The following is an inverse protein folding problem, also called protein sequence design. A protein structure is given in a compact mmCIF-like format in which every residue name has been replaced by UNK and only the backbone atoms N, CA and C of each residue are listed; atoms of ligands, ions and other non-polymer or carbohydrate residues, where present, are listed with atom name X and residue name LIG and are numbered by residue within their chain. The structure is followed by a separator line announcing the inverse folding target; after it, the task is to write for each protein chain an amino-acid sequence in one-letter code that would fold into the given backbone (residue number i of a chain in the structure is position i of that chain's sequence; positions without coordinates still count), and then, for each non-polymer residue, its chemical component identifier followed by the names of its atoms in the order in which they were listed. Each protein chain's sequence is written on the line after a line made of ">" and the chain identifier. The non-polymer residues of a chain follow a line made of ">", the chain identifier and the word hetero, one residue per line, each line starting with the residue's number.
data_IF_397373046658
#
_entry.id   IF_397373046658
#
_cell.length_a   1.000
_cell.length_b   1.000
_cell.length_c   1.000
_cell.angle_alpha   90.00
_cell.angle_beta   90.00
_cell.angle_gamma   90.00
#
_symmetry.space_group_name_H-M   'P 1'
#
loop_
_entity.id
_entity.type
_entity.pdbx_description
1 polymer ?
#
# COMPACT_ATOMS: atom_id res chain seq x y z
N UNK A 1 -28.37 7.81 -26.20
CA UNK A 1 -27.48 6.52 -26.33
C UNK A 1 -26.22 6.92 -25.55
N UNK A 2 -26.61 6.73 -23.97
CA UNK A 2 -25.45 6.51 -22.56
C UNK A 2 -24.14 5.99 -22.99
N UNK A 3 -23.09 6.94 -22.92
CA UNK A 3 -23.20 8.34 -21.48
C UNK A 3 -21.83 8.39 -21.52
N UNK A 4 -21.06 9.58 -21.52
CA UNK A 4 -19.85 10.14 -20.81
C UNK A 4 -18.97 9.04 -20.26
N UNK A 5 -17.75 9.00 -21.26
CA UNK A 5 -16.33 8.57 -20.10
C UNK A 5 -16.17 9.64 -19.65
N UNK A 6 -16.29 9.70 -18.24
CA UNK A 6 -15.62 10.47 -17.41
C UNK A 6 -14.26 9.81 -17.31
N UNK A 7 -13.61 10.76 -17.44
CA UNK A 7 -11.90 10.43 -17.98
C UNK A 7 -11.56 11.53 -16.52
N UNK A 8 -10.90 10.59 -15.75
CA UNK A 8 -10.91 10.84 -13.96
C UNK A 8 -9.90 11.65 -14.17
N UNK A 9 -9.91 13.04 -13.65
CA UNK A 9 -8.53 13.79 -14.05
C UNK A 9 -7.69 13.36 -13.37
N UNK A 10 -6.71 13.06 -14.69
CA UNK A 10 -4.89 13.23 -13.76
C UNK A 10 -4.07 13.96 -13.36
N UNK A 11 -4.07 14.73 -12.08
CA UNK A 11 -3.02 15.51 -11.60
C UNK A 11 -1.89 14.98 -11.19
N UNK A 12 -0.98 16.66 -11.38
CA UNK A 12 0.64 16.43 -11.23
C UNK A 12 0.77 17.10 -10.15
N UNK A 13 1.49 16.30 -9.03
CA UNK A 13 1.80 17.32 -7.37
C UNK A 13 3.55 16.99 -7.50
N UNK A 14 3.97 17.85 -6.97
CA UNK A 14 5.12 18.73 -6.96
C UNK A 14 4.99 19.10 -5.21
N UNK A 15 6.21 19.13 -4.83
CA UNK A 15 6.78 19.68 -3.20
C UNK A 15 6.60 21.13 -2.96
N UNK A 16 5.81 21.80 -4.50
CA UNK A 16 4.81 22.90 -4.18
C UNK A 16 3.00 22.99 -3.60
N UNK A 17 2.91 21.61 -3.63
CA UNK A 17 1.82 21.63 -3.32
C UNK A 17 0.90 21.67 -2.16
N UNK A 18 -0.16 21.74 -1.50
CA UNK A 18 -0.65 21.23 -0.42
C UNK A 18 -0.53 19.95 0.19
N UNK A 19 -1.18 18.91 -1.11
CA UNK A 19 -1.23 17.52 -0.59
C UNK A 19 0.05 16.68 -1.19
N UNK A 20 1.06 17.56 -1.07
CA UNK A 20 2.75 16.41 -1.52
C UNK A 20 2.37 15.82 -0.96
N UNK A 21 2.69 14.07 -0.76
CA UNK A 21 2.40 13.26 0.55
C UNK A 21 4.04 13.25 1.08
N UNK A 22 4.97 13.22 0.89
CA UNK A 22 6.36 12.88 0.72
C UNK A 22 6.55 14.42 2.29
N UNK A 23 7.39 12.98 3.54
CA UNK A 23 7.60 14.25 4.53
C UNK A 23 9.02 14.81 4.00
N UNK A 24 9.21 15.97 5.05
CA UNK A 24 9.81 17.30 4.42
C UNK A 24 11.54 16.20 4.92
N UNK A 25 11.62 15.56 5.66
CA UNK A 25 12.94 14.88 5.77
C UNK A 25 12.94 13.63 5.19
N UNK A 26 12.28 13.37 3.84
CA UNK A 26 12.94 12.40 3.17
C UNK A 26 13.43 13.09 1.72
N UNK A 27 14.80 13.44 1.96
CA UNK A 27 15.38 13.87 0.31
C UNK A 27 15.43 13.56 -0.34
N UNK A 28 14.85 11.74 -0.85
CA UNK A 28 15.05 10.99 -1.95
C UNK A 28 13.36 10.86 -2.35
N UNK A 29 13.07 12.36 -1.93
CA UNK A 29 11.50 12.17 -2.65
C UNK A 29 11.54 12.40 -4.58
N UNK A 30 10.80 12.06 -4.96
CA UNK A 30 11.01 11.70 -6.47
C UNK A 30 10.27 13.71 -6.58
N UNK A 31 10.83 13.94 -8.06
CA UNK A 31 10.51 15.68 -8.03
C UNK A 31 8.85 15.68 -8.50
N UNK A 32 8.32 14.77 -8.85
CA UNK A 32 7.08 14.68 -8.99
C UNK A 32 5.97 13.38 -8.76
N UNK A 33 5.12 13.52 -8.83
CA UNK A 33 3.75 12.05 -8.93
C UNK A 33 2.57 12.70 -9.93
N UNK A 34 2.31 11.45 -10.52
CA UNK A 34 1.46 11.50 -11.19
C UNK A 34 0.30 11.06 -10.09
N UNK A 35 -1.00 11.85 -9.92
CA UNK A 35 -2.31 11.26 -9.17
C UNK A 35 -3.72 11.29 -10.74
N UNK A 36 -4.42 10.10 -9.73
CA UNK A 36 -5.68 9.65 -10.18
C UNK A 36 -6.72 9.47 -9.69
N UNK A 37 -7.47 9.97 -9.03
CA UNK A 37 -8.54 9.67 -8.38
C UNK A 37 -8.50 11.05 -7.51
N UNK A 38 -9.60 11.07 -6.40
CA UNK A 38 -9.55 12.06 -5.25
C UNK A 38 -8.51 12.50 -4.66
N UNK A 39 -8.03 13.56 -4.49
CA UNK A 39 -6.52 13.73 -4.36
C UNK A 39 -6.72 14.66 -3.19
N UNK A 40 -7.83 14.16 -1.82
CA UNK A 40 -8.19 14.56 -0.76
C UNK A 40 -8.39 13.74 -0.07
N UNK A 41 -7.88 11.98 -0.65
CA UNK A 41 -7.37 10.60 -0.27
C UNK A 41 -6.06 10.87 0.45
N UNK A 42 -5.06 11.59 -0.18
CA UNK A 42 -3.76 12.02 0.31
C UNK A 42 -3.56 12.93 1.57
N UNK A 43 -4.79 13.77 1.84
CA UNK A 43 -4.96 14.28 3.33
C UNK A 43 -4.39 13.77 4.91
N UNK A 44 -4.87 12.08 4.50
CA UNK A 44 -4.98 11.30 5.45
C UNK A 44 -3.68 10.12 5.05
N UNK A 45 -2.96 10.55 4.63
CA UNK A 45 -1.76 9.40 3.80
C UNK A 45 -0.54 9.30 4.75
N UNK A 46 -0.03 9.95 6.25
CA UNK A 46 0.37 10.72 6.68
C UNK A 46 0.23 9.61 8.30
N UNK A 47 -1.20 8.97 8.07
CA UNK A 47 -2.19 7.95 9.05
C UNK A 47 -2.26 7.15 8.45
N UNK A 48 -1.91 7.03 7.12
CA UNK A 48 -2.43 6.04 6.42
C UNK A 48 -1.20 4.51 6.98
N UNK A 49 -1.79 3.29 7.05
CA UNK A 49 -1.48 2.11 7.23
C UNK A 49 -1.40 1.14 5.67
N UNK A 50 0.12 1.10 5.83
CA UNK A 50 0.76 0.75 4.35
C UNK A 50 0.63 -1.31 4.60
N UNK A 51 -0.32 -1.80 3.80
CA UNK A 51 -0.17 -3.47 3.69
C UNK A 51 0.50 -3.84 2.60
N UNK A 52 1.33 -4.85 2.75
CA UNK A 52 2.31 -5.42 1.65
C UNK A 52 2.47 -7.00 2.12
N UNK A 53 2.92 -7.90 1.05
CA UNK A 53 2.97 -8.97 1.14
C UNK A 53 3.71 -9.55 0.12
N UNK A 54 3.15 -11.28 0.23
CA UNK A 54 3.37 -12.02 -0.90
C UNK A 54 2.83 -11.65 -1.99
N UNK A 55 3.42 -12.17 -3.48
CA UNK A 55 2.70 -12.11 -4.53
C UNK A 55 1.61 -13.47 -4.72
N UNK A 56 2.32 -14.68 -4.09
CA UNK A 56 1.71 -16.05 -4.34
C UNK A 56 0.96 -16.03 -2.99
N UNK A 57 0.11 -15.40 -2.59
CA UNK A 57 -0.41 -15.31 -1.44
C UNK A 57 -1.12 -16.60 -1.03
N UNK A 58 -1.28 -17.12 -0.08
CA UNK A 58 -2.03 -18.18 0.49
C UNK A 58 -3.40 -17.53 1.09
N UNK A 59 -4.49 -18.53 0.71
CA UNK A 59 -5.82 -18.09 1.30
C UNK A 59 -6.04 -17.46 2.75
N UNK A 60 -4.90 -18.04 3.43
CA UNK A 60 -4.77 -17.61 4.96
C UNK A 60 -4.33 -16.22 4.74
N UNK A 61 -2.96 -15.96 4.35
CA UNK A 61 -2.64 -14.43 3.70
C UNK A 61 -3.42 -13.74 2.80
N UNK A 62 -4.69 -13.97 2.41
CA UNK A 62 -5.69 -13.21 1.43
C UNK A 62 -6.58 -12.76 2.42
N UNK A 63 -7.10 -13.64 3.25
CA UNK A 63 -8.10 -13.40 4.67
C UNK A 63 -7.87 -12.55 5.47
N UNK A 64 -6.75 -12.79 5.53
CA UNK A 64 -6.00 -11.47 7.00
C UNK A 64 -5.82 -10.25 6.02
N UNK A 65 -4.93 -10.28 5.44
CA UNK A 65 -4.81 -8.75 4.24
C UNK A 65 -6.25 -8.19 4.41
N UNK A 66 -7.19 -8.82 3.73
CA UNK A 66 -8.60 -8.32 3.12
C UNK A 66 -8.71 -8.13 4.59
N UNK A 67 -9.68 -8.74 5.71
CA UNK A 67 -9.49 -7.93 7.29
C UNK A 67 -9.37 -6.86 8.07
N UNK A 68 -7.75 -7.17 8.17
CA UNK A 68 -7.14 -6.24 8.51
C UNK A 68 -7.62 -4.89 7.68
N UNK A 69 -7.23 -5.01 5.90
CA UNK A 69 -7.65 -3.80 5.21
C UNK A 69 -9.13 -3.02 5.58
N UNK A 70 -10.33 -3.97 5.63
CA UNK A 70 -11.61 -3.65 5.94
C UNK A 70 -11.87 -3.07 7.60
N UNK A 71 -10.78 -3.55 8.60
CA UNK A 71 -11.28 -3.58 9.71
C UNK A 71 -10.41 -1.86 9.78
N UNK A 72 -9.15 -1.71 9.67
CA UNK A 72 -8.51 -0.56 9.06
C UNK A 72 -9.09 0.64 9.03
N UNK A 73 -10.17 0.44 7.19
CA UNK A 73 -10.85 1.22 6.62
C UNK A 73 -11.80 1.78 7.58
N UNK A 74 -13.00 0.75 8.53
CA UNK A 74 -13.68 1.19 9.48
C UNK A 74 -13.46 2.07 10.36
N UNK A 75 -12.25 1.69 10.60
CA UNK A 75 -11.39 3.13 11.63
C UNK A 75 -11.07 3.90 11.33
N UNK A 76 -11.42 4.56 10.20
CA UNK A 76 -10.89 5.80 9.69
C UNK A 76 -9.48 5.87 9.33
N UNK A 77 -9.17 5.05 8.95
CA UNK A 77 -7.51 4.61 8.41
C UNK A 77 -7.02 4.57 7.15
N UNK A 78 -6.81 5.14 6.56
CA UNK A 78 -6.66 4.85 5.13
C UNK A 78 -5.20 3.48 5.10
N UNK A 79 -5.79 2.88 3.64
CA UNK A 79 -4.88 1.03 3.59
C UNK A 79 -4.09 2.04 2.20
N UNK A 80 -2.91 1.91 2.78
CA UNK A 80 -2.00 2.61 1.36
C UNK A 80 -1.49 0.58 0.70
N UNK A 81 -1.60 0.83 -0.32
CA UNK A 81 -1.23 -0.35 -0.70
C UNK A 81 -0.92 -0.42 -2.44
N UNK A 82 -0.36 -1.24 -3.01
CA UNK A 82 -0.39 -1.56 -4.45
C UNK A 82 -1.12 -2.64 -5.53
N UNK A 83 -1.85 -2.30 -6.81
CA UNK A 83 -2.44 -3.69 -7.28
C UNK A 83 -1.69 -4.77 -7.48
N UNK A 84 -0.85 -4.79 -6.89
CA UNK A 84 -0.05 -6.13 -7.24
C UNK A 84 -0.76 -7.26 -6.73
N UNK A 85 -0.69 -8.72 -7.61
CA UNK A 85 -1.34 -10.20 -7.26
C UNK A 85 -1.01 -9.92 -5.68
N UNK A 86 -1.82 -11.16 -4.94
CA UNK A 86 -1.66 -11.66 -3.64
C UNK A 86 -2.43 -10.33 -2.28
N UNK A 87 -1.45 -10.60 -1.46
CA UNK A 87 -1.39 -9.92 -0.33
C UNK A 87 -2.21 -8.21 -0.70
N UNK A 88 -1.62 -7.14 -1.88
CA UNK A 88 -2.21 -5.55 -1.97
C UNK A 88 -3.50 -6.37 -2.80
N UNK A 89 -4.18 -6.97 -3.56
CA UNK A 89 -5.14 -7.41 -4.00
C UNK A 89 -6.18 -7.54 -3.55
N UNK A 90 -5.81 -8.20 -1.91
CA UNK A 90 -6.80 -8.75 -0.73
C UNK A 90 -7.18 -7.77 -0.31
N UNK A 91 -6.00 -6.55 0.38
CA UNK A 91 -5.86 -5.70 1.11
C UNK A 91 -7.23 -4.82 0.54
N UNK A 92 -6.92 -4.34 -0.76
CA UNK A 92 -7.57 -3.15 -1.52
C UNK A 92 -8.90 -4.13 -1.55
N UNK A 93 -9.52 -4.97 -1.73
CA UNK A 93 -11.04 -5.76 -1.85
C UNK A 93 -11.26 -5.32 -0.16
N UNK A 94 -10.35 -5.33 0.86
CA UNK A 94 -11.04 -5.35 2.08
C UNK A 94 -11.21 -4.00 2.07
N UNK A 95 -10.35 -3.31 2.08
CA UNK A 95 -10.68 -1.23 2.27
C UNK A 95 -12.05 -1.39 1.48
N UNK A 96 -12.21 -1.50 0.44
CA UNK A 96 -12.91 -0.99 -0.55
C UNK A 96 -14.39 -1.67 -0.18
N UNK A 97 -14.73 -2.69 0.59
CA UNK A 97 -15.65 -3.57 0.76
C UNK A 97 -16.24 -2.63 2.00
N UNK A 98 -15.41 -2.08 3.14
CA UNK A 98 -16.23 -1.06 4.04
C UNK A 98 -16.45 0.16 4.17
N UNK A 99 -16.51 0.71 2.79
CA UNK A 99 -17.33 1.82 2.00
C UNK A 99 -17.01 3.17 2.82
N UNK A 100 -15.93 3.25 3.65
CA UNK A 100 -16.03 4.10 4.38
C UNK A 100 -14.51 5.15 4.60
N UNK A 101 -13.45 4.89 4.58
CA UNK A 101 -12.14 4.90 4.54
C UNK A 101 -11.44 4.77 3.01
N UNK A 102 -11.22 5.46 1.75
CA UNK A 102 -10.96 4.84 0.51
C UNK A 102 -9.58 4.83 0.63
N UNK A 103 -9.41 3.99 0.06
CA UNK A 103 -8.16 3.38 0.07
C UNK A 103 -6.58 4.10 -1.28
N UNK A 104 -5.41 4.26 -0.62
CA UNK A 104 -4.39 4.69 -1.51
C UNK A 104 -3.82 3.98 -2.32
N UNK A 105 -3.11 4.05 -3.58
CA UNK A 105 -2.34 3.05 -4.30
C UNK A 105 -1.38 3.75 -4.75
N UNK A 106 -0.25 3.30 -5.01
CA UNK A 106 1.12 3.19 -5.61
C UNK A 106 1.37 2.43 -6.23
N UNK A 107 1.93 2.79 -7.86
CA UNK A 107 1.80 2.03 -8.92
C UNK A 107 3.10 1.64 -9.71
N UNK A 108 3.88 0.52 -9.95
CA UNK A 108 5.19 1.11 -10.44
C UNK A 108 5.22 1.74 -12.04
N UNK A 109 4.14 1.62 -12.42
CA UNK A 109 4.02 1.91 -14.11
C UNK A 109 3.38 3.29 -14.44
N UNK A 110 3.47 3.62 -15.12
CA UNK A 110 2.50 5.18 -15.37
C UNK A 110 1.44 5.26 -15.35
N UNK A 111 0.88 6.56 -14.84
CA UNK A 111 -0.20 6.43 -14.32
C UNK A 111 -1.88 6.21 -15.05
N UNK A 112 -1.16 6.18 -16.54
CA UNK A 112 -2.25 5.33 -17.67
C UNK A 112 -2.43 3.90 -17.68
N UNK A 113 -1.91 3.30 -16.88
CA UNK A 113 -1.63 2.11 -16.75
C UNK A 113 -2.35 1.60 -15.51
N UNK A 114 -2.25 0.35 -15.65
CA UNK A 114 -2.33 -0.77 -14.30
C UNK A 114 -1.39 -1.81 -14.46
N UNK A 115 -0.81 -2.52 -13.71
CA UNK A 115 -0.01 -3.67 -13.33
C UNK A 115 -0.21 -4.43 -12.67
N UNK A 116 -0.55 -5.43 -12.22
CA UNK A 116 -0.87 -6.49 -13.41
C UNK A 116 -2.15 -5.42 -14.44
N UNK A 117 -2.42 -5.96 -15.37
CA UNK A 117 -3.64 -5.80 -15.89
C UNK A 117 -5.02 -6.43 -15.46
N UNK A 118 -4.80 -7.46 -15.10
CA UNK A 118 -6.02 -8.23 -14.66
C UNK A 118 -6.62 -7.41 -13.30
N UNK A 119 -5.90 -6.54 -12.75
CA UNK A 119 -6.32 -5.87 -11.65
C UNK A 119 -6.78 -4.71 -12.12
N UNK A 120 -7.18 -4.25 -13.13
CA UNK A 120 -7.65 -2.95 -14.24
C UNK A 120 -8.79 -2.00 -13.79
N UNK A 121 -9.81 -3.37 -13.43
CA UNK A 121 -10.89 -3.46 -12.71
C UNK A 121 -10.83 -2.50 -10.91
N UNK A 122 -10.45 -3.78 -10.49
CA UNK A 122 -10.06 -3.60 -9.07
C UNK A 122 -9.69 -1.81 -9.01
N UNK A 123 -8.34 -1.28 -10.02
CA UNK A 123 -8.18 0.39 -9.99
C UNK A 123 -9.09 0.82 -9.96
N UNK A 124 -10.31 0.82 -11.13
CA UNK A 124 -10.98 1.51 -11.46
C UNK A 124 -12.17 1.87 -10.15
N UNK A 125 -11.92 0.49 -9.05
CA UNK A 125 -13.15 0.57 -7.87
C UNK A 125 -12.39 1.45 -6.97
N UNK A 126 -10.92 1.83 -7.43
CA UNK A 126 -10.60 2.54 -6.02
C UNK A 126 -10.86 3.94 -6.12
N UNK A 127 -10.32 4.21 -7.70
CA UNK A 127 -11.43 5.59 -7.96
C UNK A 127 -12.42 5.99 -8.20
N UNK A 128 -13.60 5.16 -8.10
CA UNK A 128 -14.96 5.15 -8.04
C UNK A 128 -15.10 5.24 -6.55
N UNK A 129 -14.36 4.75 -5.70
CA UNK A 129 -14.59 4.69 -4.18
C UNK A 129 -14.15 5.85 -3.80
N UNK A 130 -13.50 7.34 -4.50
CA UNK A 130 -12.85 8.10 -3.56
C UNK A 130 -11.67 7.81 -3.32
N UNK A 131 -10.92 6.81 -3.50
CA UNK A 131 -9.38 6.75 -3.12
C UNK A 131 -8.41 7.42 -4.50
N UNK A 132 -6.97 7.03 -4.43
CA UNK A 132 -5.76 7.90 -5.36
C UNK A 132 -5.34 6.40 -5.76
N UNK A 133 -4.48 6.57 -6.92
CA UNK A 133 -3.68 5.74 -7.57
C UNK A 133 -2.91 6.92 -7.98
N UNK A 134 -1.54 6.67 -7.68
CA UNK A 134 -0.18 7.63 -7.14
C UNK A 134 0.99 6.97 -8.43
N UNK A 135 2.17 7.32 -8.35
CA UNK A 135 3.43 6.91 -9.08
C UNK A 135 3.99 7.86 -9.54
N UNK A 136 5.49 7.61 -9.50
CA UNK A 136 6.46 8.63 -9.94
C UNK A 136 7.29 8.07 -11.06
N UNK A 137 6.95 7.10 -12.23
CA UNK A 137 6.62 7.01 -13.37
C UNK A 137 6.30 7.98 -14.45
N UNK A 138 6.52 8.49 -15.15
CA UNK A 138 5.83 8.99 -16.47
C UNK A 138 5.05 8.40 -16.89
N UNK A 139 4.19 9.26 -17.42
CA UNK A 139 3.24 8.21 -18.42
C UNK A 139 3.97 7.27 -19.64
N UNK A 140 2.50 6.58 -19.54
CA UNK A 140 2.94 5.27 -20.37
C UNK A 140 4.16 4.55 -20.33
N UNK A 141 4.56 5.21 -18.90
CA UNK A 141 5.92 3.71 -18.81
C UNK A 141 5.61 2.23 -18.05
N UNK A 142 6.47 1.64 -18.33
CA UNK A 142 6.10 0.17 -18.39
C UNK A 142 6.73 -0.73 -16.88
N UNK A 143 5.89 -1.80 -16.31
CA UNK A 143 6.77 -1.46 -14.81
C UNK A 143 8.30 -2.14 -15.43
N UNK A 144 8.96 -1.73 -14.09
CA UNK A 144 10.28 -2.11 -14.52
C UNK A 144 10.85 -2.64 -13.08
N UNK A 145 11.96 -3.43 -12.85
CA UNK A 145 12.73 -4.01 -11.70
C UNK A 145 12.91 -2.42 -10.85
N UNK A 146 13.57 -1.41 -11.23
CA UNK A 146 13.41 -0.56 -10.50
C UNK A 146 11.94 0.68 -10.47
N UNK A 147 11.54 0.44 -10.27
CA UNK A 147 9.40 0.93 -10.23
C UNK A 147 9.12 0.02 -9.21
N UNK A 148 9.96 -1.57 -9.25
CA UNK A 148 9.07 -2.15 -8.13
C UNK A 148 10.03 -2.03 -6.54
N UNK A 149 11.35 -1.38 -6.91
CA UNK A 149 11.99 -1.28 -5.90
C UNK A 149 11.66 -0.08 -5.12
N UNK A 150 11.58 1.26 -6.11
CA UNK A 150 10.93 2.43 -5.58
C UNK A 150 9.31 2.22 -4.74
N UNK A 151 8.33 1.62 -5.54
CA UNK A 151 7.26 1.05 -4.31
C UNK A 151 7.89 0.86 -3.29
N UNK A 152 8.01 -0.34 -3.44
CA UNK A 152 9.21 -0.88 -2.05
C UNK A 152 9.26 0.29 -0.67
N UNK A 153 10.17 0.83 -1.45
CA UNK A 153 10.52 2.03 -0.49
C UNK A 153 9.83 3.24 -0.08
N UNK A 154 8.97 3.39 -1.10
CA UNK A 154 7.45 4.39 -0.57
C UNK A 154 6.51 3.88 0.37
N UNK A 155 6.14 2.26 0.00
CA UNK A 155 5.49 1.94 1.23
C UNK A 155 6.02 1.97 2.49
N UNK A 156 7.37 2.16 2.15
CA UNK A 156 7.77 2.34 3.89
C UNK A 156 8.46 3.35 4.38
N UNK A 157 8.38 4.78 3.57
CA UNK A 157 7.78 6.00 3.81
C UNK A 157 6.74 6.78 3.97
N UNK A 158 6.09 6.41 3.55
CA UNK A 158 4.74 7.69 3.41
C UNK A 158 3.68 7.22 4.67
N UNK A 159 3.60 5.68 5.45
CA UNK A 159 2.57 5.54 6.20
C UNK A 159 3.06 5.49 7.30
N UNK A 160 2.22 5.82 8.18
CA UNK A 160 2.42 5.56 10.04
C UNK A 160 2.78 4.36 10.22
N UNK A 161 2.87 3.08 9.46
CA UNK A 161 2.75 1.92 10.03
C UNK A 161 2.90 0.85 8.64
N UNK A 162 3.72 0.09 8.52
CA UNK A 162 3.84 -1.12 7.57
C UNK A 162 3.29 -2.06 8.27
N UNK A 163 2.40 -3.07 7.36
CA UNK A 163 1.87 -4.26 8.21
C UNK A 163 2.06 -5.51 7.04
N UNK A 164 3.47 -6.18 7.14
CA UNK A 164 3.73 -7.61 6.06
C UNK A 164 2.66 -8.60 6.40
N UNK A 165 1.77 -8.91 5.50
CA UNK A 165 1.05 -10.24 5.86
C UNK A 165 1.89 -11.03 4.62
N UNK A 166 2.25 -12.24 5.15
CA UNK A 166 2.84 -13.10 4.36
C UNK A 166 4.13 -12.43 3.45
N UNK A 167 5.80 -12.81 3.85
CA UNK A 167 6.86 -12.84 2.61
C UNK A 167 7.96 -13.76 2.69
N UNK A 168 7.93 -14.20 1.76
CA UNK A 168 9.59 -14.83 1.33
C UNK A 168 10.45 -14.20 1.94
N UNK A 169 11.61 -15.14 2.28
CA UNK A 169 12.70 -14.87 2.67
C UNK A 169 13.11 -13.80 1.78
N UNK A 170 13.05 -13.38 0.50
CA UNK A 170 13.68 -12.50 -0.43
C UNK A 170 12.83 -11.56 -0.83
N UNK A 171 11.65 -11.53 -0.02
CA UNK A 171 10.71 -10.60 -0.60
C UNK A 171 10.28 -9.15 -0.22
N UNK A 172 10.48 -8.31 -1.27
CA UNK A 172 10.60 -6.89 -0.99
C UNK A 172 9.99 -6.53 -0.20
N UNK A 173 8.93 -7.28 0.44
CA UNK A 173 7.76 -6.75 1.24
C UNK A 173 9.03 -6.73 2.94
N UNK A 174 9.95 -7.42 2.95
CA UNK A 174 10.85 -7.37 4.26
C UNK A 174 11.85 -5.74 3.90
N UNK A 175 11.88 -5.18 2.73
CA UNK A 175 12.90 -4.22 2.13
C UNK A 175 11.75 -3.09 2.79
N UNK A 176 10.37 -3.28 2.62
CA UNK A 176 9.27 -2.13 3.11
C UNK A 176 9.51 -2.07 4.62
N UNK A 177 9.46 -2.91 5.43
CA UNK A 177 9.54 -2.95 7.00
C UNK A 177 10.94 -2.23 7.54
N UNK A 178 12.27 -2.74 6.54
CA UNK A 178 13.03 -2.36 7.04
C UNK A 178 13.36 -0.68 6.79
N UNK A 179 12.90 -0.40 5.34
CA UNK A 179 12.77 1.44 5.30
C UNK A 179 11.78 1.96 6.24
N UNK A 180 10.44 1.03 6.59
CA UNK A 180 9.56 1.97 7.48
C UNK A 180 10.38 2.12 8.74
N UNK A 181 11.00 1.33 9.47
CA UNK A 181 11.95 1.03 10.54
C UNK A 181 13.00 2.37 10.44
N UNK A 182 13.50 2.51 9.48
CA UNK A 182 14.52 3.62 9.19
C UNK A 182 14.31 5.48 9.18
N UNK A 183 12.59 5.20 8.94
CA UNK A 183 12.12 6.67 8.81
C UNK A 183 11.22 6.71 9.99
N UNK A 184 11.71 5.96 11.18
CA UNK A 184 11.30 5.96 12.54
C UNK A 184 9.74 5.94 12.38
N UNK A 185 9.10 5.05 11.52
CA UNK A 185 7.68 4.29 11.33
C UNK A 185 7.31 2.63 11.91
N UNK A 186 6.18 2.34 12.15
CA UNK A 186 5.50 0.76 12.42
C UNK A 186 6.33 0.14 11.92
N UNK A 187 7.27 -1.01 11.90
CA UNK A 187 6.58 -1.66 11.28
C UNK A 187 6.66 -3.54 12.22
N UNK A 188 5.22 -4.45 10.79
CA UNK A 188 4.29 -4.61 12.24
C UNK A 188 4.40 -6.33 10.97
N UNK A 189 4.14 -7.64 11.75
CA UNK A 189 4.33 -8.66 10.73
C UNK A 189 3.06 -9.64 11.26
N UNK A 190 2.26 -10.04 10.41
CA UNK A 190 1.72 -11.43 10.57
C UNK A 190 2.02 -12.56 11.12
N UNK A 191 1.66 -13.29 12.09
CA UNK A 191 2.49 -14.31 12.25
C UNK A 191 2.06 -15.21 11.00
N UNK A 192 2.44 -16.75 10.64
CA UNK A 192 1.87 -17.34 10.09
C UNK A 192 2.11 -19.09 10.48
N UNK A 193 1.95 -20.64 9.70
CA UNK A 193 2.05 -21.11 9.54
C UNK A 193 3.98 -21.72 9.41
N UNK A 194 4.52 -22.41 10.52
CA UNK A 194 5.77 -22.10 10.35
C UNK A 194 5.98 -23.48 9.08
N UNK A 195 5.32 -24.34 8.95
CA UNK A 195 5.29 -25.02 7.70
C UNK A 195 5.04 -24.15 6.10
N UNK A 196 4.88 -23.10 6.36
CA UNK A 196 4.61 -21.87 5.17
C UNK A 196 6.05 -21.41 4.85
N UNK A 197 6.41 -21.97 3.58
CA UNK A 197 7.58 -20.83 3.12
C UNK A 197 7.34 -19.24 3.04
N UNK A 198 5.65 -19.20 3.17
CA UNK A 198 5.07 -17.67 2.90
C UNK A 198 5.37 -17.12 4.34
N UNK A 199 5.41 -17.63 5.14
CA UNK A 199 5.86 -17.46 6.57
C UNK A 199 6.95 -17.14 6.84
N UNK A 200 8.01 -17.61 6.53
CA UNK A 200 9.62 -17.67 7.13
C UNK A 200 10.53 -16.07 7.05
N UNK A 201 9.53 -14.72 6.14
CA UNK A 201 9.60 -13.49 6.09
C UNK A 201 9.41 -12.62 7.02
N UNK A 202 7.88 -13.01 7.47
CA UNK A 202 7.29 -12.49 8.69
C UNK A 202 7.90 -12.53 10.23
N UNK A 203 8.07 -14.26 10.04
CA UNK A 203 9.37 -15.37 11.28
C UNK A 203 10.12 -14.42 11.74
N UNK A 204 11.22 -14.07 10.46
CA UNK A 204 12.45 -13.52 10.63
C UNK A 204 12.59 -12.18 10.97
N UNK A 205 11.42 -10.93 10.69
CA UNK A 205 11.01 -9.82 10.91
C UNK A 205 10.73 -10.02 12.21
N UNK A 206 9.88 -10.77 12.81
CA UNK A 206 9.60 -10.85 14.52
C UNK A 206 11.06 -10.89 15.11
N UNK A 207 11.45 -12.57 14.76
CA UNK A 207 12.74 -12.93 15.54
C UNK A 207 13.74 -11.95 15.59
N UNK A 208 14.18 -10.99 14.53
CA UNK A 208 14.90 -9.88 14.96
C UNK A 208 14.69 -8.64 15.47
N UNK A 209 13.14 -8.61 15.83
CA UNK A 209 12.97 -7.69 16.68
C UNK A 209 12.49 -6.31 15.22
N UNK A 210 12.93 -6.60 13.90
CA UNK A 210 12.73 -5.56 13.11
C UNK A 210 10.93 -5.43 13.22
N UNK A 211 10.35 -6.43 13.35
CA UNK A 211 8.75 -6.53 12.90
C UNK A 211 7.95 -6.13 14.46
N UNK A 212 6.84 -5.44 14.57
CA UNK A 212 5.82 -6.36 16.38
C UNK A 212 5.07 -7.14 15.24
N UNK A 213 4.99 -8.33 16.09
CA UNK A 213 3.61 -9.39 15.79
C UNK A 213 2.46 -8.38 16.08
N UNK A 214 1.64 -8.52 15.02
CA UNK A 214 -0.05 -8.07 14.95
C UNK A 214 -0.68 -9.25 15.02
N UNK A 215 -2.19 -9.49 15.25
CA UNK A 215 -2.93 -10.45 14.99
C UNK A 215 -4.29 -10.09 14.80
N UNK A 216 -4.34 -8.60 14.45
CA UNK A 216 -5.72 -8.12 14.51
C UNK A 216 -5.35 -6.81 14.09
N UNK A 217 -6.36 -6.03 13.76
CA UNK A 217 -6.60 -4.58 13.55
C UNK A 217 -6.44 -3.67 14.80
N UNK A 218 -6.89 -4.09 15.46
CA UNK A 218 -6.83 -3.64 16.91
C UNK A 218 -5.13 -3.64 17.51
N UNK A 219 -4.34 -4.38 17.11
CA UNK A 219 -3.10 -4.59 17.60
C UNK A 219 -2.30 -3.68 16.77
N UNK A 220 -2.68 -3.56 14.90
CA UNK A 220 -1.94 -2.59 14.42
C UNK A 220 -2.55 -0.72 15.31
N UNK A 221 -3.93 -0.81 15.19
CA UNK A 221 -4.01 0.60 16.02
C UNK A 221 -3.38 0.80 17.35
N UNK A 222 -3.11 -0.17 18.13
CA UNK A 222 -2.52 -0.19 19.45
C UNK A 222 -0.85 0.14 19.10
N UNK A 223 -0.48 0.16 17.49
CA UNK A 223 1.11 -0.05 17.46
C UNK A 223 1.56 1.34 17.16
N UNK A 224 0.55 2.73 16.59
CA UNK A 224 0.77 3.40 16.15
C UNK A 224 0.27 4.63 17.25
N UNK A 225 0.18 4.01 18.30
CA UNK A 225 -0.31 5.16 19.64
C UNK A 225 -1.42 5.88 19.98
N UNK A 226 -2.52 5.65 18.71
CA UNK A 226 -3.19 6.80 18.75
C UNK A 226 -4.72 6.18 18.71
#
# INVERSE_FOLDING_TARGET
>A
MTDTATVTETSILTSADPLWPFPADYDEAPRQIWARGDLEALAGIGDAIAIVGARAATAYGETVAADLAFGLAEAGRPVLTTTAYGIAAAALRGALAADSTPPIVWQPCGIERTHPVAHTRLAENVVDAGGVILTSAAPDRLPSIAAFSESATILGVLPAAVVVVEAGVRSSSRSTAHIARKMGRRALAVPGPVTSTMSSGCHSLIQSGTARLVTSTADVIRAIGR
#
